data_IF_712393562329
#
_entry.id   IF_712393562329
#
_cell.length_a   1.000
_cell.length_b   1.000
_cell.length_c   1.000
_cell.angle_alpha   90.00
_cell.angle_beta   90.00
_cell.angle_gamma   90.00
#
_symmetry.space_group_name_H-M   'P 1'
#
loop_
_entity.id
_entity.type
_entity.pdbx_description
1 polymer ?
#
# COMPACT_ATOMS: atom_id res chain seq x y z
N UNK A 1 1.46 18.14 -19.27
CA UNK A 1 2.12 17.47 -18.39
C UNK A 1 0.94 17.35 -17.19
N UNK A 2 0.25 16.27 -17.41
CA UNK A 2 -1.16 16.26 -16.67
C UNK A 2 -1.06 14.91 -15.51
N UNK A 3 -0.48 15.51 -14.46
CA UNK A 3 0.40 14.37 -13.39
C UNK A 3 -1.03 13.85 -12.17
N UNK A 4 -1.86 14.18 -12.54
CA UNK A 4 -3.10 13.83 -11.26
C UNK A 4 -3.94 12.44 -12.05
N UNK A 5 -3.28 11.49 -12.71
CA UNK A 5 -3.66 10.38 -13.25
C UNK A 5 -3.00 8.83 -12.69
N UNK A 6 -3.11 8.53 -11.74
CA UNK A 6 -2.48 7.18 -11.24
C UNK A 6 -3.18 5.99 -12.16
N UNK A 7 -2.00 5.28 -12.71
CA UNK A 7 -2.32 4.08 -13.30
C UNK A 7 -1.25 3.16 -12.89
N UNK A 8 -1.91 1.61 -12.41
CA UNK A 8 -0.41 0.76 -12.16
C UNK A 8 -0.51 -0.67 -13.53
N UNK A 9 0.88 -1.04 -13.77
CA UNK A 9 0.84 -2.41 -14.89
C UNK A 9 0.96 -1.20 -16.28
N UNK A 10 0.76 0.16 -16.39
CA UNK A 10 0.91 0.37 -17.98
C UNK A 10 1.62 1.68 -18.34
N UNK A 11 2.69 1.68 -16.91
CA UNK A 11 3.97 3.13 -16.69
C UNK A 11 5.24 2.51 -17.07
N UNK A 12 5.82 3.14 -17.95
CA UNK A 12 7.59 3.00 -17.97
C UNK A 12 7.94 2.72 -16.15
N UNK A 13 9.05 2.69 -16.09
CA UNK A 13 9.52 2.39 -14.74
C UNK A 13 9.14 3.79 -14.14
N UNK A 14 8.41 4.15 -13.47
CA UNK A 14 8.00 5.31 -12.84
C UNK A 14 9.40 5.95 -12.34
N UNK A 15 9.80 6.88 -12.92
CA UNK A 15 10.95 7.81 -12.11
C UNK A 15 10.40 8.97 -11.21
N UNK A 16 9.81 7.89 -9.75
CA UNK A 16 9.42 8.93 -8.09
C UNK A 16 10.87 8.90 -7.63
N UNK A 17 10.70 9.92 -6.88
CA UNK A 17 11.49 10.19 -5.74
C UNK A 17 11.24 9.77 -4.16
N UNK A 18 9.97 8.96 -4.56
CA UNK A 18 9.38 8.60 -3.34
C UNK A 18 10.34 7.86 -1.75
N UNK A 19 11.37 7.56 -2.38
CA UNK A 19 12.40 6.33 -1.90
C UNK A 19 13.49 7.14 -1.38
N UNK A 20 13.51 8.55 -1.48
CA UNK A 20 15.11 9.69 -2.24
C UNK A 20 15.81 9.10 -2.88
N UNK A 21 17.04 10.01 -3.25
CA UNK A 21 17.81 9.51 -4.12
C UNK A 21 18.86 9.80 -3.81
N UNK A 22 20.61 9.40 -4.72
CA UNK A 22 21.07 8.92 -4.04
C UNK A 22 21.92 8.44 -2.83
N UNK A 23 23.39 8.60 -2.10
CA UNK A 23 23.67 7.66 -1.08
C UNK A 23 22.77 7.85 0.51
N UNK A 24 21.82 8.32 -0.03
CA UNK A 24 20.96 8.48 1.56
C UNK A 24 19.58 7.77 1.64
N UNK A 25 19.61 6.92 0.77
CA UNK A 25 18.21 6.00 0.33
C UNK A 25 18.96 4.40 0.25
N UNK A 26 19.57 4.63 1.79
CA UNK A 26 19.63 2.99 2.77
C UNK A 26 18.26 2.12 2.32
N UNK A 27 17.14 2.57 2.60
CA UNK A 27 16.20 1.39 2.62
C UNK A 27 15.13 1.04 1.64
N UNK A 28 15.76 1.78 0.22
CA UNK A 28 15.00 1.58 -0.81
C UNK A 28 14.85 0.11 -1.39
N UNK A 29 15.74 -0.95 -1.60
CA UNK A 29 15.94 -1.94 -2.11
C UNK A 29 14.80 -3.21 -0.81
N UNK A 30 14.78 -2.48 0.37
CA UNK A 30 13.58 -3.30 1.12
C UNK A 30 12.45 -2.77 1.39
N UNK A 31 12.46 -1.37 1.18
CA UNK A 31 10.91 -0.88 1.44
C UNK A 31 10.26 -1.75 0.26
N UNK A 32 11.09 -2.01 -1.03
CA UNK A 32 10.39 -2.37 -2.21
C UNK A 32 9.96 -3.91 -2.48
N UNK A 33 10.90 -4.32 -1.63
CA UNK A 33 11.01 -6.18 -0.86
C UNK A 33 9.29 -6.07 -0.12
N UNK A 34 9.59 -5.63 0.14
CA UNK A 34 8.20 -5.48 1.79
C UNK A 34 6.98 -5.04 0.89
N UNK A 35 6.71 -3.92 0.90
CA UNK A 35 5.37 -3.45 -0.52
C UNK A 35 5.38 -4.99 -1.44
N UNK A 36 6.39 -5.33 -2.03
CA UNK A 36 5.34 -5.96 -2.89
C UNK A 36 5.06 -7.66 -2.46
N UNK A 37 5.90 -8.27 -1.36
CA UNK A 37 5.40 -9.11 -0.93
C UNK A 37 3.99 -8.59 0.09
N UNK A 38 4.14 -7.36 1.07
CA UNK A 38 2.60 -7.27 1.52
C UNK A 38 1.38 -6.73 0.21
N UNK A 39 1.86 -6.45 -0.50
CA UNK A 39 0.59 -5.96 -1.73
C UNK A 39 0.39 -7.55 -2.53
N UNK A 40 1.14 -8.50 -2.69
CA UNK A 40 1.01 -9.68 -3.17
C UNK A 40 0.31 -10.37 -2.46
N UNK A 41 0.49 -10.87 -1.34
CA UNK A 41 -0.06 -11.57 -0.05
C UNK A 41 -1.79 -10.94 -0.15
N UNK A 42 -1.82 -9.89 0.71
CA UNK A 42 -3.04 -8.69 1.13
C UNK A 42 -4.04 -9.26 -0.68
N UNK A 43 -3.47 -8.96 -1.40
CA UNK A 43 -4.73 -9.69 -3.09
C UNK A 43 -4.64 -10.78 -3.46
N UNK A 44 -3.20 -11.49 -2.82
CA UNK A 44 -4.14 -13.13 -2.96
C UNK A 44 -4.60 -13.82 -2.03
N UNK A 45 -4.65 -13.30 -1.06
CA UNK A 45 -5.69 -13.95 0.27
C UNK A 45 -6.85 -13.70 0.48
N UNK A 46 -6.90 -11.96 0.38
CA UNK A 46 -7.87 -11.33 1.16
C UNK A 46 -8.26 -10.74 -0.38
N UNK A 47 -8.81 -11.62 -1.25
CA UNK A 47 -9.44 -10.68 -2.32
C UNK A 47 -10.40 -10.20 -2.66
N UNK A 48 -11.15 -10.58 -1.75
CA UNK A 48 -12.91 -9.48 -1.38
C UNK A 48 -12.28 -8.38 -0.45
N UNK A 49 -11.64 -7.98 -0.19
CA UNK A 49 -10.77 -6.54 0.58
C UNK A 49 -11.43 -5.74 0.61
N UNK A 50 -12.41 -4.92 1.09
CA UNK A 50 -13.21 -3.37 1.00
C UNK A 50 -12.98 -2.84 2.19
N UNK A 51 -12.99 -1.35 1.80
CA UNK A 51 -13.25 -0.17 3.17
C UNK A 51 -14.00 -0.21 3.62
N UNK A 52 -14.21 -0.88 4.68
CA UNK A 52 -15.40 -0.58 5.95
C UNK A 52 -15.86 0.27 6.37
N UNK A 53 -15.59 1.60 5.92
CA UNK A 53 -15.97 2.86 5.86
C UNK A 53 -16.10 3.55 4.64
N UNK A 54 -16.39 3.42 3.30
CA UNK A 54 -16.23 4.01 2.36
C UNK A 54 -16.80 5.41 2.27
N UNK A 55 -17.66 5.40 2.64
CA UNK A 55 -18.66 7.01 3.03
C UNK A 55 -17.96 7.97 3.89
N UNK A 56 -16.91 7.79 4.66
CA UNK A 56 -16.52 8.43 5.44
C UNK A 56 -15.05 8.73 5.25
N UNK A 57 -14.42 10.22 5.26
CA UNK A 57 -13.07 10.72 4.95
C UNK A 57 -11.60 10.02 5.87
N UNK A 58 -10.85 10.06 5.24
CA UNK A 58 -9.67 8.82 6.08
C UNK A 58 -8.84 10.40 6.57
N UNK A 59 -9.02 10.48 8.32
CA UNK A 59 -7.91 11.04 8.84
C UNK A 59 -6.43 10.45 8.21
N UNK A 60 -5.77 11.61 7.80
CA UNK A 60 -4.52 11.78 7.58
C UNK A 60 -3.19 11.87 8.96
N UNK A 61 -2.32 10.79 9.06
CA UNK A 61 -1.38 11.57 10.04
C UNK A 61 -0.55 12.77 9.62
N UNK A 62 -0.81 13.71 10.83
CA UNK A 62 -0.35 15.18 11.17
C UNK A 62 0.60 15.05 10.33
N UNK A 63 0.98 16.33 9.51
CA UNK A 63 2.28 16.72 8.31
C UNK A 63 3.75 16.78 9.20
N UNK A 64 4.44 15.55 8.10
CA UNK A 64 6.03 15.55 8.80
C UNK A 64 6.69 14.89 7.55
N UNK A 65 7.48 13.73 8.08
CA UNK A 65 8.13 12.85 7.42
C UNK A 65 7.02 11.77 6.51
N UNK A 66 6.57 10.90 7.64
CA UNK A 66 5.50 10.15 6.54
C UNK A 66 4.11 10.99 6.16
N UNK A 67 3.49 9.97 5.04
CA UNK A 67 2.25 10.72 4.53
C UNK A 67 1.41 9.34 5.00
N UNK A 68 0.37 9.30 5.31
CA UNK A 68 0.14 7.74 5.55
C UNK A 68 -1.80 8.57 6.35
N UNK A 69 -2.90 7.14 6.26
CA UNK A 69 -3.80 7.17 6.99
C UNK A 69 -3.36 6.98 7.92
N UNK A 70 -4.28 8.14 9.46
CA UNK A 70 -4.14 7.08 10.73
C UNK A 70 -4.99 5.48 11.30
N UNK A 71 -5.87 5.63 10.29
CA UNK A 71 -6.06 4.19 10.52
C UNK A 71 -6.85 3.82 8.25
N UNK A 72 -6.81 2.45 8.43
CA UNK A 72 -7.46 1.84 7.51
C UNK A 72 -8.25 0.71 7.42
N UNK A 73 -9.43 0.88 8.09
CA UNK A 73 -10.13 -0.05 8.51
C UNK A 73 -11.02 -0.68 6.73
N UNK A 74 -10.69 -2.26 7.17
CA UNK A 74 -11.28 -3.12 6.41
C UNK A 74 -12.21 -4.01 6.74
N UNK A 75 -12.53 -4.38 5.30
CA UNK A 75 -13.66 -5.97 6.04
C UNK A 75 -12.98 -7.14 4.87
N UNK A 76 -13.04 -8.24 5.02
CA UNK A 76 -13.08 -9.42 4.06
C UNK A 76 -13.59 -10.58 5.01
N UNK A 77 -14.02 -11.61 3.85
CA UNK A 77 -14.46 -12.96 4.42
C UNK A 77 -13.21 -13.63 5.22
N UNK A 78 -13.47 -14.20 6.24
CA UNK A 78 -12.30 -14.97 7.13
C UNK A 78 -12.44 -16.07 6.18
N UNK A 79 -10.81 -16.64 5.87
CA UNK A 79 -10.97 -17.82 5.46
C UNK A 79 -11.47 -19.22 6.40
N UNK A 80 -12.35 -20.13 6.39
CA UNK A 80 -12.02 -20.80 7.01
C UNK A 80 -11.23 -21.61 7.05
N UNK A 81 -10.10 -21.33 8.65
CA UNK A 81 -8.68 -21.92 9.33
C UNK A 81 -8.92 -23.28 8.70
N UNK A 82 -7.91 -23.82 7.88
CA UNK A 82 -7.92 -25.30 8.57
C UNK A 82 -7.29 -25.35 9.84
N UNK A 83 -8.30 -25.57 10.62
CA UNK A 83 -8.34 -26.38 12.16
C UNK A 83 -6.93 -27.25 11.78
N UNK A 84 -5.25 -26.52 12.28
CA UNK A 84 -4.41 -27.47 12.58
C UNK A 84 -4.34 -28.22 13.82
N UNK A 85 -5.17 -29.39 13.70
CA UNK A 85 -4.97 -30.53 14.69
C UNK A 85 -3.66 -31.40 14.88
#
# INVERSE_FOLDING_TARGET
MRPDRGRVGSRRPARHVSLGHGIHSIGAPLARLEASIALRVLLTRLPEMAWARPTEGVTRLPAGITRGPVRLPATFTPEKGSDVA
#
